data_IF_708962223279
#
_entry.id   IF_708962223279
#
_cell.length_a   1.000
_cell.length_b   1.000
_cell.length_c   1.000
_cell.angle_alpha   90.00
_cell.angle_beta   90.00
_cell.angle_gamma   90.00
#
_symmetry.space_group_name_H-M   'P 1'
#
loop_
_entity.id
_entity.type
_entity.pdbx_description
1 polymer ?
#
# COMPACT_ATOMS: atom_id res chain seq x y z
N UNK A 1 22.66 -9.84 14.95
CA UNK A 1 21.67 -9.16 15.91
C UNK A 1 22.85 -8.36 16.86
N UNK A 2 22.85 -6.94 17.21
CA UNK A 2 23.78 -6.29 17.47
C UNK A 2 23.31 -6.33 18.69
N UNK A 3 24.41 -5.84 19.81
CA UNK A 3 24.12 -5.65 21.16
C UNK A 3 22.89 -5.08 21.81
N UNK A 4 23.19 -3.87 21.30
CA UNK A 4 21.90 -2.83 21.57
C UNK A 4 20.88 -3.83 21.67
N UNK A 5 20.45 -4.68 20.42
CA UNK A 5 19.03 -5.28 20.41
C UNK A 5 18.87 -6.47 21.60
N UNK A 6 19.83 -7.07 22.01
CA UNK A 6 19.94 -8.24 22.84
C UNK A 6 19.76 -7.60 24.52
N UNK A 7 20.19 -5.86 24.44
CA UNK A 7 20.29 -5.39 25.93
C UNK A 7 18.85 -5.17 26.11
N UNK A 8 18.29 -4.65 24.73
CA UNK A 8 17.13 -4.45 25.15
C UNK A 8 15.98 -4.80 25.12
N UNK A 9 16.10 -6.55 24.52
CA UNK A 9 15.27 -7.94 24.99
C UNK A 9 15.38 -8.28 26.24
N UNK A 10 16.54 -7.83 26.61
CA UNK A 10 16.68 -8.28 28.40
C UNK A 10 15.65 -7.59 29.19
N UNK A 11 14.94 -6.50 28.68
CA UNK A 11 14.64 -5.20 29.57
C UNK A 11 12.65 -5.60 29.34
N UNK A 12 12.77 -6.93 28.37
CA UNK A 12 11.20 -7.09 27.92
C UNK A 12 10.19 -7.22 29.24
N UNK A 13 9.39 -6.58 29.59
CA UNK A 13 8.36 -6.97 31.28
C UNK A 13 8.71 -6.18 32.46
N UNK A 14 10.16 -5.49 32.33
CA UNK A 14 10.70 -4.76 33.21
C UNK A 14 10.52 -3.37 33.68
N UNK A 15 9.22 -3.08 34.88
CA UNK A 15 9.12 -1.45 34.73
C UNK A 15 9.74 -0.62 34.39
N UNK A 16 9.50 0.49 34.14
CA UNK A 16 10.43 1.63 33.88
C UNK A 16 11.69 1.64 32.48
N UNK A 17 11.63 0.36 31.99
CA UNK A 17 12.79 0.15 31.03
C UNK A 17 12.88 0.91 30.01
N UNK A 18 11.67 1.82 29.87
CA UNK A 18 11.73 2.47 27.90
C UNK A 18 12.87 3.52 28.50
N UNK A 19 13.13 3.90 29.68
CA UNK A 19 14.09 4.65 30.18
C UNK A 19 15.86 4.88 30.02
N UNK A 20 15.98 3.45 30.15
CA UNK A 20 17.03 2.59 30.26
C UNK A 20 17.38 1.99 28.54
N UNK A 21 16.66 2.27 27.57
CA UNK A 21 16.52 1.86 25.99
C UNK A 21 18.21 2.64 25.30
N UNK A 22 18.88 2.05 24.75
CA UNK A 22 19.93 2.62 24.54
C UNK A 22 19.24 3.93 23.09
N UNK A 23 19.81 5.14 23.36
CA UNK A 23 18.69 6.11 22.40
C UNK A 23 20.53 6.31 21.32
N UNK A 24 19.69 6.89 20.06
CA UNK A 24 18.13 7.04 19.68
C UNK A 24 17.28 5.69 19.63
N UNK A 25 16.25 5.72 19.96
CA UNK A 25 15.08 4.60 19.95
C UNK A 25 13.60 5.06 19.22
N UNK A 26 12.99 4.64 18.40
CA UNK A 26 11.90 4.80 18.11
C UNK A 26 11.01 3.93 19.09
N UNK A 27 10.03 4.73 19.68
CA UNK A 27 9.27 3.55 20.60
C UNK A 27 7.83 3.64 19.99
N UNK A 28 7.17 2.80 19.93
CA UNK A 28 5.56 2.70 19.80
C UNK A 28 4.58 2.45 21.12
N UNK A 29 3.90 3.20 21.58
CA UNK A 29 2.84 3.14 22.50
C UNK A 29 2.04 2.25 22.22
N UNK A 30 1.89 0.84 22.92
CA UNK A 30 0.52 0.17 22.46
C UNK A 30 -0.40 0.02 22.60
N UNK A 31 -0.52 0.56 23.91
CA UNK A 31 -2.21 1.08 24.58
C UNK A 31 -2.64 2.27 23.24
N UNK A 32 -2.02 2.98 23.02
CA UNK A 32 -2.12 4.08 22.11
C UNK A 32 -2.26 3.85 20.69
N UNK A 33 -1.45 2.72 20.10
CA UNK A 33 -1.55 2.40 18.62
C UNK A 33 -3.17 1.30 18.67
N UNK A 34 -3.25 0.41 19.48
CA UNK A 34 -4.55 -0.69 19.42
C UNK A 34 -5.70 0.61 19.67
N UNK A 35 -5.71 1.67 20.06
CA UNK A 35 -7.00 2.71 20.43
C UNK A 35 -6.97 3.25 18.97
N UNK A 36 -5.95 3.74 18.41
CA UNK A 36 -5.81 4.02 16.97
C UNK A 36 -6.58 3.12 16.11
N UNK A 37 -6.06 2.24 15.74
CA UNK A 37 -6.46 0.88 14.93
C UNK A 37 -7.71 0.80 15.19
N UNK A 38 -8.16 0.34 16.38
CA UNK A 38 -9.82 0.35 16.49
C UNK A 38 -10.81 1.42 15.91
N UNK A 39 -10.05 2.82 15.99
CA UNK A 39 -10.96 3.61 15.85
C UNK A 39 -11.15 4.01 14.16
N UNK A 40 -9.99 3.53 13.56
CA UNK A 40 -10.44 3.75 12.09
C UNK A 40 -10.87 2.63 11.55
N UNK A 41 -10.49 1.37 12.07
CA UNK A 41 -11.41 0.44 11.82
C UNK A 41 -13.05 0.11 12.29
N UNK A 42 -13.31 0.95 12.96
CA UNK A 42 -14.77 0.86 13.64
C UNK A 42 -15.48 2.10 12.45
N UNK A 43 -14.54 3.15 12.49
CA UNK A 43 -15.18 4.33 11.46
C UNK A 43 -15.41 3.50 10.05
N UNK A 44 -14.52 3.13 9.14
CA UNK A 44 -14.71 2.26 8.01
C UNK A 44 -16.31 1.51 7.71
N UNK A 45 -15.90 0.79 9.39
CA UNK A 45 -17.07 -0.65 9.22
C UNK A 45 -18.64 0.87 9.59
N UNK A 46 -19.05 1.31 10.38
CA UNK A 46 -19.96 2.18 10.52
C UNK A 46 -20.52 2.71 9.05
N UNK A 47 -19.31 3.52 7.89
CA UNK A 47 -20.08 3.72 7.28
C UNK A 47 -19.62 2.71 5.80
N UNK A 48 -19.63 1.42 6.35
CA UNK A 48 -19.48 0.82 4.81
C UNK A 48 -18.69 0.49 4.29
N UNK A 49 -17.32 1.12 4.91
CA UNK A 49 -16.27 1.39 3.81
C UNK A 49 -15.29 0.28 3.74
N UNK A 50 -14.28 -0.33 2.86
CA UNK A 50 -13.46 -1.28 3.19
C UNK A 50 -11.84 -0.03 3.40
N UNK A 51 -11.58 -0.61 4.03
CA UNK A 51 -10.14 -0.36 4.81
C UNK A 51 -9.02 -0.59 4.58
N UNK A 52 -7.98 -0.11 3.81
CA UNK A 52 -6.59 -0.64 3.50
C UNK A 52 -5.75 0.73 3.74
N UNK A 53 -5.00 0.38 4.97
CA UNK A 53 -4.13 1.08 5.85
C UNK A 53 -2.89 1.26 4.41
N UNK A 54 -2.14 2.02 4.78
CA UNK A 54 -0.91 2.62 4.44
C UNK A 54 0.44 2.27 5.05
N UNK A 55 1.05 1.11 4.44
CA UNK A 55 2.47 0.64 5.17
C UNK A 55 3.62 1.44 5.18
N UNK A 56 3.86 2.58 4.23
CA UNK A 56 4.88 3.61 4.35
C UNK A 56 5.00 4.19 5.18
N UNK A 57 4.01 4.26 6.38
CA UNK A 57 4.32 4.86 7.20
C UNK A 57 5.05 4.43 8.49
N UNK A 58 4.86 2.85 8.46
CA UNK A 58 5.57 1.87 9.57
C UNK A 58 6.25 1.16 8.85
N UNK A 59 6.30 0.85 7.77
CA UNK A 59 7.07 -0.31 7.00
C UNK A 59 7.33 -1.92 7.86
N UNK A 60 6.37 -2.03 8.56
CA UNK A 60 6.36 -3.24 9.64
C UNK A 60 5.30 -4.01 9.65
N UNK A 61 5.65 -5.59 9.44
CA UNK A 61 4.55 -6.46 8.87
C UNK A 61 3.65 -7.01 10.05
N UNK A 62 4.27 -6.59 11.34
CA UNK A 62 3.64 -6.69 12.80
C UNK A 62 2.87 -5.70 12.59
N UNK A 63 3.05 -4.39 12.51
CA UNK A 63 1.82 -3.21 12.90
C UNK A 63 0.58 -3.61 11.42
N UNK A 64 1.01 -3.92 10.21
CA UNK A 64 0.07 -4.05 9.18
C UNK A 64 -0.81 -5.56 9.36
N UNK A 65 -0.20 -6.30 9.82
CA UNK A 65 -1.06 -7.67 10.83
C UNK A 65 -1.76 -7.25 11.50
N UNK A 66 -1.39 -6.45 12.97
CA UNK A 66 -2.65 -6.39 13.62
C UNK A 66 -3.51 -5.11 12.84
N UNK A 67 -3.21 -4.33 11.58
CA UNK A 67 -4.28 -3.95 11.28
C UNK A 67 -5.20 -4.66 10.68
N UNK A 68 -4.57 -5.53 9.72
CA UNK A 68 -5.57 -6.93 8.65
C UNK A 68 -6.50 -7.78 10.03
N UNK A 69 -5.43 -7.93 11.28
CA UNK A 69 -6.39 -8.38 11.87
C UNK A 69 -8.16 -7.94 12.69
N UNK A 70 -7.46 -6.52 12.89
CA UNK A 70 -8.61 -5.36 12.90
C UNK A 70 -9.46 -5.25 12.40
N UNK A 71 -9.58 -6.05 10.89
CA UNK A 71 -10.74 -5.60 10.13
C UNK A 71 -10.32 -5.07 8.56
N UNK A 72 -9.27 -4.95 8.26
CA UNK A 72 -8.18 -4.39 7.16
C UNK A 72 -8.38 -5.40 5.90
N UNK A 73 -8.70 -4.48 4.76
CA UNK A 73 -8.89 -5.97 3.43
C UNK A 73 -7.22 -5.99 2.82
N UNK A 74 -6.66 -5.51 3.90
CA UNK A 74 -4.88 -5.34 2.88
C UNK A 74 -4.50 -4.19 3.99
N UNK A 75 -3.60 -4.07 2.53
CA UNK A 75 -2.13 -2.77 3.01
C UNK A 75 -2.08 -2.08 1.84
N UNK A 76 -1.62 -0.59 1.63
CA UNK A 76 -1.32 -0.12 0.62
C UNK A 76 0.22 0.37 1.10
N UNK A 77 1.08 -0.29 -0.23
CA UNK A 77 2.01 0.16 -0.15
C UNK A 77 2.76 1.04 -1.49
N UNK A 78 3.81 2.27 -1.29
CA UNK A 78 3.97 3.15 -2.09
C UNK A 78 5.03 2.85 -2.93
N UNK A 79 5.74 1.79 -2.99
CA UNK A 79 6.65 1.09 -3.61
C UNK A 79 6.90 -0.25 -3.83
N UNK A 80 7.39 -1.07 -4.46
CA UNK A 80 7.14 -2.40 -5.24
C UNK A 80 8.14 -2.95 -4.25
N UNK A 81 9.47 -2.58 -3.63
CA UNK A 81 10.07 -3.17 -2.81
C UNK A 81 9.40 -2.73 -1.29
N UNK A 82 8.89 -2.10 -1.02
CA UNK A 82 7.72 -2.36 0.21
C UNK A 82 6.76 -3.65 -0.22
N UNK A 83 6.20 -3.27 -0.93
CA UNK A 83 5.20 -4.61 -1.09
C UNK A 83 5.46 -6.23 -1.40
N UNK A 84 7.10 -6.15 -1.60
CA UNK A 84 7.91 -7.60 -1.56
C UNK A 84 7.92 -7.95 0.02
N UNK A 85 8.50 -6.97 0.72
CA UNK A 85 8.57 -6.91 1.78
C UNK A 85 7.44 -7.41 2.86
N UNK A 86 6.84 -6.80 2.56
CA UNK A 86 5.01 -7.26 3.15
C UNK A 86 4.77 -8.55 2.63
N UNK A 87 5.14 -9.06 1.88
CA UNK A 87 4.34 -10.26 1.25
C UNK A 87 5.46 -11.38 1.54
N UNK A 88 7.00 -11.10 1.51
CA UNK A 88 7.61 -11.91 2.43
C UNK A 88 7.12 -12.19 3.40
N UNK A 89 6.71 -11.30 4.34
CA UNK A 89 6.00 -11.14 6.09
C UNK A 89 4.40 -12.15 6.09
N UNK A 90 4.02 -12.78 5.16
CA UNK A 90 3.06 -12.93 4.55
C UNK A 90 1.71 -12.26 5.01
N UNK A 91 1.90 -11.29 4.21
CA UNK A 91 0.64 -10.27 3.72
C UNK A 91 0.26 -10.23 2.36
N UNK A 92 -1.09 -10.37 2.04
CA UNK A 92 -1.45 -11.39 0.23
C UNK A 92 -2.29 -10.23 -0.06
N UNK A 93 -2.99 -9.53 0.47
CA UNK A 93 -3.56 -8.08 -0.27
C UNK A 93 -2.76 -7.08 0.15
N UNK A 94 -2.34 -6.80 -1.26
CA UNK A 94 -1.19 -5.08 -1.22
C UNK A 94 -1.76 -4.58 -2.64
N UNK A 95 -1.88 -3.19 -2.25
CA UNK A 95 -2.20 -1.71 -3.29
C UNK A 95 -1.17 -1.47 -3.54
N UNK A 96 -0.47 -1.20 -4.54
CA UNK A 96 0.70 -0.59 -4.92
C UNK A 96 0.46 0.91 -5.97
N UNK A 97 0.74 1.79 -4.45
CA UNK A 97 -0.17 3.15 -4.89
C UNK A 97 0.29 4.57 -5.98
N UNK A 98 1.41 3.38 -6.71
CA UNK A 98 2.46 4.52 -7.43
C UNK A 98 2.50 3.65 -9.13
N UNK A 99 2.79 4.42 -9.72
CA UNK A 99 2.98 3.35 -11.53
C UNK A 99 4.12 2.75 -10.87
N UNK A 100 4.53 1.51 -11.44
CA UNK A 100 6.03 1.07 -11.86
C UNK A 100 6.06 0.76 -13.03
N UNK A 101 6.98 1.61 -13.52
CA UNK A 101 7.18 1.82 -15.11
C UNK A 101 8.60 1.70 -15.70
N UNK A 102 9.45 1.24 -14.88
CA UNK A 102 10.68 0.31 -15.33
C UNK A 102 10.92 -0.84 -15.52
N UNK A 103 11.22 -1.78 -16.84
CA UNK A 103 11.23 -2.57 -17.18
C UNK A 103 11.38 -3.93 -16.52
N UNK A 104 12.58 -3.87 -15.44
CA UNK A 104 13.04 -4.37 -14.36
C UNK A 104 11.95 -4.39 -13.35
N UNK A 105 11.19 -3.21 -12.87
CA UNK A 105 9.73 -2.18 -12.03
C UNK A 105 8.77 -4.00 -12.06
N UNK A 106 8.91 -4.01 -13.80
CA UNK A 106 7.37 -4.30 -14.37
C UNK A 106 7.72 -5.86 -14.11
N UNK A 107 8.79 -6.68 -14.35
CA UNK A 107 8.73 -7.88 -14.17
C UNK A 107 8.90 -8.41 -12.88
N UNK A 108 9.05 -7.77 -11.81
CA UNK A 108 9.43 -7.91 -10.57
C UNK A 108 7.57 -8.27 -10.38
N UNK A 109 7.26 -6.67 -10.73
CA UNK A 109 5.68 -6.55 -10.31
C UNK A 109 5.01 -8.02 -10.80
N UNK A 110 5.29 -8.81 -11.88
CA UNK A 110 4.58 -9.38 -12.65
C UNK A 110 5.23 -11.00 -11.91
N UNK A 111 6.45 -10.87 -10.98
CA UNK A 111 6.50 -12.09 -10.28
C UNK A 111 6.05 -12.04 -8.98
N UNK A 112 5.89 -10.81 -8.61
CA UNK A 112 5.01 -10.88 -7.36
C UNK A 112 3.66 -11.27 -7.54
N UNK A 113 3.11 -10.33 -8.56
CA UNK A 113 1.65 -10.95 -8.70
C UNK A 113 1.41 -12.36 -8.92
N UNK A 114 2.27 -13.47 -9.69
CA UNK A 114 2.16 -14.77 -9.65
C UNK A 114 2.31 -14.97 -8.19
N UNK A 115 2.55 -15.24 -6.89
CA UNK A 115 2.34 -15.38 -5.78
C UNK A 115 1.13 -14.67 -5.12
N UNK A 116 0.76 -13.44 -5.70
CA UNK A 116 -0.31 -12.84 -4.78
C UNK A 116 -1.43 -12.58 -6.19
N UNK A 117 -2.67 -13.15 -6.02
CA UNK A 117 -3.45 -13.00 -6.69
C UNK A 117 -4.38 -11.84 -6.37
N UNK A 118 -4.33 -11.42 -5.38
CA UNK A 118 -5.01 -10.00 -4.75
C UNK A 118 -3.95 -8.53 -4.75
N UNK A 119 -2.44 -8.83 -5.34
CA UNK A 119 -1.89 -7.57 -5.79
C UNK A 119 -2.60 -6.71 -6.52
N UNK A 120 -2.79 -5.29 -6.34
CA UNK A 120 -3.42 -4.57 -7.62
C UNK A 120 -1.96 -3.39 -7.13
N UNK A 121 -1.95 -2.61 -8.49
CA UNK A 121 -1.34 -1.36 -9.14
C UNK A 121 -1.98 -0.67 -9.68
N UNK A 122 -1.52 0.95 -9.80
CA UNK A 122 -1.66 2.08 -10.57
C UNK A 122 -1.44 2.08 -11.76
N UNK A 123 -2.30 2.35 -12.58
CA UNK A 123 -1.58 3.14 -13.99
C UNK A 123 -1.94 4.57 -13.97
N UNK A 124 -1.58 5.65 -14.93
CA UNK A 124 -2.06 6.67 -15.19
C UNK A 124 -1.65 7.21 -16.30
N UNK A 125 -1.02 6.46 -17.29
CA UNK A 125 -0.34 6.60 -18.91
C UNK A 125 -0.36 5.48 -19.74
N UNK A 126 -0.98 5.79 -20.79
CA UNK A 126 -0.87 4.55 -21.85
C UNK A 126 0.31 3.43 -22.38
N UNK A 127 0.98 4.53 -22.21
CA UNK A 127 2.51 3.84 -22.65
C UNK A 127 2.60 2.64 -21.61
N UNK A 128 2.10 2.96 -20.16
CA UNK A 128 2.66 1.90 -18.98
C UNK A 128 1.47 1.03 -18.91
N UNK A 129 0.50 1.15 -19.35
CA UNK A 129 -0.56 0.59 -19.34
C UNK A 129 -0.54 -0.74 -20.44
N UNK A 130 0.29 -0.40 -21.57
CA UNK A 130 0.37 -1.04 -22.63
C UNK A 130 1.86 -1.82 -22.18
N UNK A 131 3.19 -1.66 -21.50
CA UNK A 131 3.88 -1.94 -20.99
C UNK A 131 3.32 -3.35 -20.22
N UNK A 132 1.98 -3.08 -19.18
CA UNK A 132 2.00 -3.68 -18.28
C UNK A 132 1.25 -5.19 -18.81
N UNK A 133 0.33 -4.75 -19.97
CA UNK A 133 -0.73 -5.56 -20.31
C UNK A 133 0.56 -6.31 -21.66
N UNK A 134 1.41 -6.48 -21.95
CA UNK A 134 2.51 -6.95 -22.48
C UNK A 134 3.41 -8.02 -21.65
N UNK A 135 3.62 -7.85 -20.46
CA UNK A 135 4.51 -8.19 -19.47
C UNK A 135 3.41 -9.74 -18.63
N UNK A 136 2.23 -8.51 -18.20
CA UNK A 136 1.17 -9.76 -18.05
C UNK A 136 0.64 -10.96 -19.28
N UNK A 137 0.31 -10.87 -19.87
CA UNK A 137 0.43 -11.81 -21.26
C UNK A 137 1.33 -12.86 -21.26
N UNK A 138 2.58 -12.61 -21.31
CA UNK A 138 3.90 -12.68 -21.52
C UNK A 138 3.63 -14.06 -20.27
N UNK A 139 2.96 -13.78 -19.12
CA UNK A 139 3.15 -15.28 -17.82
C UNK A 139 1.32 -15.67 -18.38
N UNK A 140 0.54 -15.01 -18.63
CA UNK A 140 -0.58 -15.32 -19.09
C UNK A 140 -1.39 -14.80 -17.38
N UNK A 141 -1.08 -14.18 -16.65
CA UNK A 141 -1.64 -13.93 -15.50
C UNK A 141 -2.48 -12.70 -15.17
N UNK A 142 -3.36 -12.45 -14.86
CA UNK A 142 -4.22 -11.20 -14.99
C UNK A 142 -3.54 -10.16 -13.78
N UNK A 143 -3.70 -9.14 -13.93
CA UNK A 143 -2.74 -8.13 -13.33
C UNK A 143 -4.40 -7.25 -12.60
N UNK A 144 -4.33 -6.84 -11.85
CA UNK A 144 -5.34 -5.78 -11.15
C UNK A 144 -4.88 -4.58 -11.02
N UNK A 145 -5.32 -3.22 -11.96
CA UNK A 145 -5.00 -1.80 -12.44
C UNK A 145 -5.96 -1.07 -11.68
N UNK A 146 -5.83 0.05 -10.89
CA UNK A 146 -6.54 1.11 -10.89
C UNK A 146 -6.02 2.49 -11.63
N UNK A 147 -6.91 2.72 -12.52
CA UNK A 147 -6.54 4.36 -12.97
C UNK A 147 -6.35 5.27 -11.77
N UNK A 148 -5.15 5.85 -11.55
CA UNK A 148 -4.39 7.28 -10.41
C UNK A 148 -5.45 8.33 -11.26
N UNK A 149 -5.91 9.00 -10.45
CA UNK A 149 -6.96 10.32 -10.71
C UNK A 149 -5.84 11.40 -10.49
N UNK A 150 -5.44 12.41 -11.06
CA UNK A 150 -4.73 13.61 -10.94
C UNK A 150 -6.20 14.11 -10.11
N UNK A 151 -7.01 14.69 -8.52
CA UNK A 151 -7.58 15.56 -8.05
C UNK A 151 -7.21 17.25 -8.23
N UNK A 152 -6.20 17.35 -8.06
CA UNK A 152 -5.34 18.26 -8.11
C UNK A 152 -4.46 18.77 -6.84
N UNK A 153 -3.79 17.34 -6.82
CA UNK A 153 -2.71 17.58 -6.39
C UNK A 153 -1.28 17.79 -7.11
N UNK A 154 -1.38 17.31 -8.59
CA UNK A 154 -0.19 17.66 -9.33
C UNK A 154 0.31 17.02 -9.10
N UNK A 155 0.73 15.50 -8.46
CA UNK A 155 2.02 14.51 -8.55
C UNK A 155 1.88 13.96 -9.61
N UNK A 156 0.98 12.59 -9.31
CA UNK A 156 0.83 11.65 -10.13
C UNK A 156 -0.88 11.05 -10.37
N UNK A 157 -1.30 10.93 -11.35
CA UNK A 157 -2.48 10.57 -11.93
C UNK A 157 -2.99 11.06 -13.25
N UNK A 158 -3.92 10.68 -14.30
CA UNK A 158 -4.51 11.52 -15.16
C UNK A 158 -5.54 12.13 -14.64
N UNK A 159 -5.70 13.41 -15.39
CA UNK A 159 -6.62 13.92 -15.63
C UNK A 159 -8.18 13.59 -15.60
N UNK A 160 -9.13 13.49 -14.75
CA UNK A 160 -10.44 13.19 -14.68
C UNK A 160 -10.78 13.97 -16.22
N UNK A 161 -11.84 12.89 -17.02
CA UNK A 161 -12.64 13.42 -18.19
C UNK A 161 -12.25 12.06 -18.95
N UNK A 162 -12.22 12.80 -20.13
CA UNK A 162 -12.04 11.88 -21.19
C UNK A 162 -10.95 11.14 -21.72
N UNK A 163 -9.70 11.67 -20.97
CA UNK A 163 -8.40 11.47 -21.11
C UNK A 163 -8.52 9.58 -19.78
N UNK A 164 -8.73 10.25 -19.18
CA UNK A 164 -9.56 9.20 -18.09
C UNK A 164 -9.64 7.60 -18.56
N UNK A 165 -11.14 8.38 -19.30
CA UNK A 165 -12.29 7.23 -19.99
C UNK A 165 -11.27 6.28 -20.59
N UNK A 166 -10.44 7.11 -21.79
CA UNK A 166 -9.81 6.03 -22.57
C UNK A 166 -8.77 5.68 -22.01
N UNK A 167 -8.19 5.88 -21.00
CA UNK A 167 -7.07 4.79 -20.28
C UNK A 167 -7.46 4.02 -19.60
N UNK A 168 -8.72 4.07 -18.85
CA UNK A 168 -9.70 3.04 -18.66
C UNK A 168 -10.25 1.87 -19.79
N UNK A 169 -10.91 2.53 -20.71
CA UNK A 169 -10.86 1.30 -22.10
C UNK A 169 -9.85 0.80 -22.45
N UNK A 170 -8.78 1.43 -22.62
CA UNK A 170 -7.39 0.77 -22.74
C UNK A 170 -7.48 -0.49 -21.68
N UNK A 171 -7.10 -0.49 -20.44
CA UNK A 171 -7.35 -1.29 -19.37
C UNK A 171 -8.34 -2.33 -19.58
N UNK A 172 -9.29 -2.05 -19.90
CA UNK A 172 -10.76 -3.27 -20.46
C UNK A 172 -10.06 -4.36 -21.40
N UNK A 173 -9.79 -3.56 -22.41
CA UNK A 173 -9.81 -4.40 -23.63
C UNK A 173 -8.17 -5.38 -23.70
N UNK A 174 -7.51 -5.22 -22.52
CA UNK A 174 -6.29 -5.61 -22.46
C UNK A 174 -6.47 -7.01 -21.51
N UNK A 175 -6.20 -8.20 -22.25
CA UNK A 175 -6.92 -9.48 -22.09
C UNK A 175 -6.43 -10.00 -20.93
N UNK A 176 -4.69 -9.31 -19.71
CA UNK A 176 -4.44 -9.91 -18.83
C UNK A 176 -4.43 -8.87 -17.86
N UNK A 177 -5.63 -7.96 -17.69
CA UNK A 177 -5.52 -6.78 -17.25
C UNK A 177 -6.58 -6.94 -16.64
N UNK A 178 -7.31 -6.28 -15.51
CA UNK A 178 -8.40 -6.16 -15.06
C UNK A 178 -8.54 -4.70 -14.22
N UNK A 179 -9.03 -3.95 -15.20
CA UNK A 179 -9.68 -2.47 -14.16
C UNK A 179 -10.59 -3.00 -12.82
N UNK A 180 -9.41 -2.74 -11.96
CA UNK A 180 -10.18 -3.07 -10.84
C UNK A 180 -10.46 -1.38 -10.09
N UNK A 181 -10.85 -0.64 -10.40
CA UNK A 181 -11.31 0.66 -9.74
C UNK A 181 -10.34 2.00 -10.16
N UNK A 182 -10.63 3.07 -9.39
CA UNK A 182 -9.97 4.31 -9.66
C UNK A 182 -9.12 5.09 -7.98
N UNK A 183 -8.08 5.34 -8.16
CA UNK A 183 -7.15 5.92 -6.78
C UNK A 183 -7.43 7.17 -7.44
N UNK A 184 -7.61 7.70 -6.16
CA UNK A 184 -7.65 9.25 -5.99
C UNK A 184 -7.59 9.96 -4.56
N UNK A 185 -6.11 10.14 -4.68
CA UNK A 185 -5.28 10.50 -3.33
C UNK A 185 -5.41 12.17 -2.93
N UNK A 186 -6.39 12.59 -2.05
CA UNK A 186 -6.18 14.38 -2.10
C UNK A 186 -5.29 14.56 -1.00
N UNK A 187 -3.92 14.64 -1.36
CA UNK A 187 -2.97 14.87 -0.13
C UNK A 187 -2.54 15.80 0.30
N UNK A 188 -3.25 17.01 -0.83
CA UNK A 188 -3.01 18.31 -0.20
C UNK A 188 -4.39 18.78 0.76
N UNK A 189 -5.30 18.02 0.86
CA UNK A 189 -6.19 18.24 2.29
C UNK A 189 -5.64 17.67 3.19
N UNK A 190 -4.92 16.99 3.56
CA UNK A 190 -4.91 16.19 4.81
C UNK A 190 -4.05 16.81 5.44
N UNK A 191 -3.91 18.38 5.52
CA UNK A 191 -2.67 19.77 6.35
C UNK A 191 -3.31 20.66 6.46
N UNK A 192 -4.86 20.93 5.59
CA UNK A 192 -5.64 22.31 5.87
C UNK A 192 -5.66 22.42 7.38
N UNK A 193 -5.44 23.26 8.23
CA UNK A 193 -5.08 23.74 9.34
C UNK A 193 -6.61 24.43 9.79
N UNK A 194 -7.18 24.78 9.41
CA UNK A 194 -9.05 25.26 9.64
C UNK A 194 -9.72 23.73 9.44
N UNK A 195 -9.45 22.79 9.32
CA UNK A 195 -10.28 21.50 9.32
C UNK A 195 -9.33 20.46 10.20
N UNK A 196 -8.30 21.19 10.91
CA UNK A 196 -7.74 19.90 11.99
C UNK A 196 -8.36 20.07 13.49
#
# INVERSE_FOLDING_TARGET
MNEALAAARNMIGEPGSRARLPTPALLLDLDAFERNVARMAEHCKVNGLGLRPHAKTHKSVTVAKAQIAAGALGICCAKLGEAEAMAAGGIESILITSPVVTPQGIGRLIALNAKLPDLMVVADNPVNVRALAAAAAEEKRVLKVLVDLDIGLHRTGIRPGEEATELAELLDAAEYLELAGLQAYGGHLMHIQDFA
#
